data_IF_307724165033
#
_entry.id   IF_307724165033
#
_cell.length_a   1.000
_cell.length_b   1.000
_cell.length_c   1.000
_cell.angle_alpha   90.00
_cell.angle_beta   90.00
_cell.angle_gamma   90.00
#
_symmetry.space_group_name_H-M   'P 1'
#
loop_
_entity.id
_entity.type
_entity.pdbx_description
1 polymer ?
#
# COMPACT_ATOMS: atom_id res chain seq x y z
N UNK A 1 23.80 0.39 3.11
CA UNK A 1 23.19 -0.47 2.76
C UNK A 1 22.17 -0.06 1.70
N UNK A 2 21.84 -1.20 0.80
CA UNK A 2 20.87 -0.65 -0.29
C UNK A 2 19.37 -1.15 -0.19
N UNK A 3 18.38 0.00 -0.26
CA UNK A 3 17.12 -0.52 0.22
C UNK A 3 16.71 -0.29 -1.48
N UNK A 4 15.41 -1.25 -1.83
CA UNK A 4 14.70 -1.41 -3.02
C UNK A 4 13.45 -1.29 -2.53
N UNK A 5 12.93 -0.62 -3.74
CA UNK A 5 10.83 -1.34 -3.84
C UNK A 5 10.76 -2.46 -4.02
N UNK A 6 9.85 -3.31 -3.40
CA UNK A 6 9.13 -4.53 -3.81
C UNK A 6 9.01 -5.02 -5.30
N UNK A 7 8.65 -3.97 -5.77
CA UNK A 7 8.52 -3.60 -6.79
C UNK A 7 8.23 -2.21 -7.88
N UNK A 8 9.13 -2.41 -9.05
CA UNK A 8 8.99 -0.74 -9.72
C UNK A 8 7.34 -0.49 -10.14
N UNK A 9 7.26 0.90 -10.06
CA UNK A 9 6.21 1.76 -10.37
C UNK A 9 4.80 1.38 -9.29
N UNK A 10 5.68 1.14 -8.02
CA UNK A 10 3.97 0.96 -7.19
C UNK A 10 3.84 2.65 -6.38
N UNK A 11 5.41 2.92 -5.81
CA UNK A 11 5.20 4.07 -5.06
C UNK A 11 6.37 4.56 -5.65
N UNK A 12 6.45 5.66 -5.46
CA UNK A 12 8.00 7.00 -5.11
C UNK A 12 8.78 6.48 -4.76
N UNK A 13 10.27 5.66 -4.79
CA UNK A 13 11.10 5.20 -3.88
C UNK A 13 12.44 4.98 -4.74
N UNK A 14 13.15 6.35 -4.37
CA UNK A 14 13.79 6.63 -2.74
C UNK A 14 12.71 8.23 -3.20
N UNK A 15 12.43 8.53 -2.28
CA UNK A 15 11.69 9.74 -1.89
C UNK A 15 11.72 10.20 -0.61
N UNK A 16 11.44 11.88 -0.12
CA UNK A 16 11.40 12.12 1.00
C UNK A 16 10.08 11.71 1.55
N UNK A 17 8.87 12.05 0.43
CA UNK A 17 7.53 11.81 0.59
C UNK A 17 7.00 10.89 0.07
N UNK A 18 7.19 9.76 0.00
CA UNK A 18 6.69 8.60 -0.94
C UNK A 18 5.43 8.55 -1.54
N UNK A 19 4.81 8.31 -2.38
CA UNK A 19 3.56 8.49 -2.63
C UNK A 19 2.73 7.18 -3.89
N UNK A 20 2.09 6.59 -3.31
CA UNK A 20 1.17 5.29 -4.14
C UNK A 20 1.39 5.92 -5.97
N UNK A 21 1.48 5.49 -6.62
CA UNK A 21 1.75 5.39 -8.40
C UNK A 21 0.30 4.56 -8.78
N UNK A 22 -0.70 5.85 -8.88
CA UNK A 22 -2.15 5.10 -9.55
C UNK A 22 -1.78 5.47 -11.51
N UNK A 23 -3.00 5.44 -11.51
CA UNK A 23 -3.38 5.79 -13.11
C UNK A 23 -5.38 6.34 -12.76
N UNK A 24 -4.99 7.37 -14.00
CA UNK A 24 -6.25 8.04 -14.08
C UNK A 24 -6.56 8.24 -15.66
N UNK A 25 -7.35 7.78 -15.62
CA UNK A 25 -8.12 7.72 -17.28
C UNK A 25 -8.45 8.93 -17.62
N UNK A 26 -7.91 9.48 -19.02
CA UNK A 26 -7.82 11.15 -19.58
C UNK A 26 -9.61 10.84 -20.31
N UNK A 27 -10.26 9.73 -20.06
CA UNK A 27 -11.96 9.82 -21.29
C UNK A 27 -12.48 10.52 -19.94
N UNK A 28 -12.95 9.26 -18.84
CA UNK A 28 -13.60 9.57 -17.73
C UNK A 28 -13.53 9.89 -16.08
N UNK A 29 -11.89 10.03 -16.11
CA UNK A 29 -11.41 10.65 -15.05
C UNK A 29 -11.45 9.69 -14.21
N UNK A 30 -11.59 8.51 -13.83
CA UNK A 30 -11.59 7.11 -13.00
C UNK A 30 -10.00 7.03 -12.82
N UNK A 31 -9.91 6.88 -11.33
CA UNK A 31 -8.63 6.49 -10.68
C UNK A 31 -8.28 5.23 -10.26
N UNK A 32 -7.42 4.56 -10.21
CA UNK A 32 -7.11 2.98 -9.96
C UNK A 32 -6.03 2.79 -9.31
N UNK A 33 -5.52 1.79 -8.57
CA UNK A 33 -4.31 1.69 -8.14
C UNK A 33 -4.34 -0.11 -8.03
N UNK A 34 -2.90 -0.63 -8.45
CA UNK A 34 -2.35 -0.13 -9.04
C UNK A 34 -2.37 0.44 -10.61
N UNK A 35 -1.66 1.49 -11.36
CA UNK A 35 -2.00 1.98 -12.72
C UNK A 35 -2.30 0.94 -13.58
N UNK A 36 -3.85 0.96 -13.66
CA UNK A 36 -4.07 -0.09 -14.86
C UNK A 36 -3.35 0.39 -16.57
N UNK A 37 -3.26 -0.94 -17.62
CA UNK A 37 -3.07 -0.79 -18.89
C UNK A 37 -4.41 -0.02 -19.37
N UNK A 38 -5.78 -0.27 -19.07
CA UNK A 38 -6.88 0.07 -19.50
C UNK A 38 -7.78 0.34 -17.99
N UNK A 39 -8.16 1.28 -18.79
CA UNK A 39 -9.88 1.74 -17.65
C UNK A 39 -10.35 0.69 -17.47
N UNK A 40 -10.88 0.41 -16.17
CA UNK A 40 -12.27 -0.89 -16.44
C UNK A 40 -13.30 -0.23 -16.03
N UNK A 41 -13.22 0.63 -16.08
CA UNK A 41 -14.64 1.87 -16.41
C UNK A 41 -15.05 1.65 -17.67
N UNK A 42 -14.37 2.43 -18.20
CA UNK A 42 -14.58 2.82 -20.01
C UNK A 42 -13.77 2.51 -20.69
N UNK A 43 -13.02 1.20 -20.45
CA UNK A 43 -11.95 0.90 -20.92
C UNK A 43 -11.36 1.05 -21.85
N UNK A 44 -10.90 2.76 -21.93
CA UNK A 44 -9.96 3.78 -22.77
C UNK A 44 -8.43 2.96 -22.22
N UNK A 45 -7.94 3.17 -23.04
CA UNK A 45 -5.94 3.22 -23.01
C UNK A 45 -5.52 4.14 -22.71
N UNK A 46 -6.02 5.21 -22.71
CA UNK A 46 -5.74 6.04 -22.28
C UNK A 46 -5.46 6.85 -20.92
N UNK A 47 -4.08 6.10 -20.10
CA UNK A 47 -4.45 6.12 -18.80
C UNK A 47 -3.24 6.78 -18.59
N UNK A 48 -3.00 7.85 -17.59
CA UNK A 48 -1.80 9.02 -17.36
C UNK A 48 -1.84 8.06 -15.79
N UNK A 49 -0.06 8.25 -15.45
CA UNK A 49 0.17 8.12 -13.91
C UNK A 49 -0.30 9.38 -13.24
N UNK A 50 -0.63 8.68 -11.88
CA UNK A 50 -1.39 9.46 -11.48
C UNK A 50 -1.02 9.50 -9.69
N UNK A 51 -0.45 10.29 -9.06
CA UNK A 51 0.08 10.24 -8.08
C UNK A 51 -0.93 10.49 -6.45
N UNK A 52 -0.86 9.65 -5.81
CA UNK A 52 -1.65 9.40 -4.55
C UNK A 52 -1.75 10.18 -3.67
N UNK A 53 -2.62 10.48 -3.19
CA UNK A 53 -2.41 11.44 -1.46
C UNK A 53 -2.00 10.52 -0.35
N UNK A 54 -1.24 10.89 0.40
CA UNK A 54 -0.51 10.09 1.49
C UNK A 54 -1.52 10.03 2.69
N UNK A 55 -2.31 10.63 2.78
CA UNK A 55 -3.01 10.53 3.90
C UNK A 55 -4.59 10.39 3.56
N UNK A 56 -4.99 9.07 4.40
CA UNK A 56 -6.54 9.14 4.11
C UNK A 56 -7.20 8.77 5.47
N UNK A 57 -8.31 8.01 5.14
CA UNK A 57 -9.24 7.19 6.49
C UNK A 57 -9.30 5.78 6.17
N UNK A 58 -9.16 4.97 7.22
CA UNK A 58 -9.20 3.52 7.07
C UNK A 58 -10.87 3.35 7.06
N UNK A 59 -10.97 3.00 5.83
CA UNK A 59 -12.31 2.62 5.28
C UNK A 59 -13.31 1.22 6.29
N UNK A 60 -12.36 0.42 6.19
CA UNK A 60 -12.37 -0.92 6.87
C UNK A 60 -10.90 -1.68 7.09
N UNK A 61 -11.27 -2.54 7.70
CA UNK A 61 -10.02 -3.58 8.48
C UNK A 61 -9.92 -4.48 8.93
N UNK A 62 -9.00 -5.60 8.74
CA UNK A 62 -8.70 -6.71 9.28
C UNK A 62 -7.82 -7.29 10.12
N UNK A 63 -7.46 -8.36 10.60
CA UNK A 63 -6.05 -8.74 10.04
C UNK A 63 -5.78 -10.19 9.55
N UNK A 64 -4.28 -10.09 9.32
CA UNK A 64 -3.71 -11.31 8.81
C UNK A 64 -3.27 -12.71 9.73
N UNK A 65 -3.83 -13.53 9.95
CA UNK A 65 -3.25 -14.37 11.01
C UNK A 65 -2.34 -15.65 10.49
N UNK A 66 -2.31 -15.55 9.31
CA UNK A 66 -1.66 -16.67 8.95
C UNK A 66 -0.64 -16.31 7.82
N UNK A 67 0.79 -17.07 7.94
CA UNK A 67 1.29 -16.41 7.01
C UNK A 67 0.82 -16.80 5.61
N UNK A 68 0.88 -15.98 4.55
CA UNK A 68 0.68 -15.93 2.97
C UNK A 68 0.72 -16.74 2.50
N UNK A 69 -0.06 -17.68 1.91
CA UNK A 69 0.73 -18.63 0.60
C UNK A 69 1.51 -17.94 -0.68
N UNK A 70 2.26 -18.93 -1.07
CA UNK A 70 3.09 -18.16 -2.10
C UNK A 70 1.95 -17.96 -3.42
N UNK A 71 2.16 -16.58 -4.10
CA UNK A 71 3.46 -16.09 -3.88
C UNK A 71 3.78 -14.72 -3.31
N UNK A 72 3.52 -14.67 -1.92
CA UNK A 72 3.45 -13.68 -0.83
C UNK A 72 5.34 -14.02 -0.44
N UNK A 73 6.02 -12.84 -0.55
CA UNK A 73 7.76 -13.05 -0.58
C UNK A 73 8.17 -12.36 0.56
N UNK A 74 7.50 -12.08 1.49
CA UNK A 74 7.93 -11.32 2.86
C UNK A 74 8.90 -11.78 3.58
N UNK A 75 9.45 -13.05 2.98
CA UNK A 75 10.81 -13.64 3.95
C UNK A 75 10.56 -14.38 5.49
N UNK A 76 9.38 -14.17 5.97
CA UNK A 76 9.24 -15.00 7.01
C UNK A 76 8.93 -16.73 7.09
N UNK A 77 8.90 -17.27 7.94
CA UNK A 77 8.70 -18.57 8.04
C UNK A 77 7.75 -18.76 9.52
N UNK A 78 6.88 -19.76 8.78
CA UNK A 78 5.83 -20.47 10.18
C UNK A 78 6.09 -19.88 11.46
N UNK A 79 7.31 -19.99 11.74
CA UNK A 79 8.39 -20.03 13.01
C UNK A 79 8.16 -18.11 13.28
N UNK A 80 8.50 -17.21 12.35
CA UNK A 80 9.03 -15.83 12.55
C UNK A 80 7.64 -14.88 11.63
N UNK A 81 6.44 -15.65 11.43
CA UNK A 81 5.31 -14.75 11.40
C UNK A 81 4.82 -14.03 12.25
N UNK A 82 4.24 -13.05 12.13
CA UNK A 82 3.68 -12.42 13.46
C UNK A 82 2.26 -11.94 12.46
N UNK A 83 0.97 -11.65 12.99
CA UNK A 83 -0.44 -11.05 12.61
C UNK A 83 0.02 -9.73 12.31
N UNK A 84 -0.16 -9.48 11.53
CA UNK A 84 -0.53 -7.88 10.98
C UNK A 84 -1.78 -7.08 10.23
N UNK A 85 -2.16 -5.96 10.64
CA UNK A 85 -3.51 -5.29 10.43
C UNK A 85 -3.38 -5.49 8.53
N UNK A 86 -4.45 -5.15 8.20
CA UNK A 86 -4.37 -5.21 6.67
C UNK A 86 -5.87 -4.17 6.44
N UNK A 87 -5.67 -3.00 5.78
CA UNK A 87 -6.97 -1.91 5.86
C UNK A 87 -7.44 -1.65 4.43
N UNK A 88 -8.34 -1.31 4.15
CA UNK A 88 -8.84 -0.77 3.15
C UNK A 88 -8.92 1.02 3.06
N UNK A 89 -8.03 2.01 2.59
CA UNK A 89 -7.61 3.03 2.97
C UNK A 89 -8.30 4.11 1.99
N UNK A 90 -9.10 4.35 2.38
CA UNK A 90 -9.24 5.93 1.22
C UNK A 90 -8.77 7.13 1.44
N UNK A 91 -8.70 6.99 0.04
CA UNK A 91 -7.51 8.24 -0.50
C UNK A 91 -8.14 9.35 -1.29
N UNK A 92 -8.57 10.41 -0.62
CA UNK A 92 -9.79 11.59 -0.96
C UNK A 92 -10.89 11.04 -1.57
N UNK A 93 -11.17 11.59 -2.78
CA UNK A 93 -12.62 11.12 -3.22
C UNK A 93 -12.13 9.94 -4.41
N UNK A 94 -11.18 9.77 -4.89
CA UNK A 94 -10.12 8.93 -5.71
C UNK A 94 -10.60 7.66 -6.01
N UNK A 95 -9.95 6.78 -4.62
CA UNK A 95 -9.84 5.26 -4.53
C UNK A 95 -9.70 4.96 -3.88
N UNK A 96 -9.77 3.37 -3.05
CA UNK A 96 -9.97 3.04 -2.00
C UNK A 96 -8.25 1.64 -2.43
N UNK A 97 -7.92 1.46 -1.47
CA UNK A 97 -6.12 0.93 -1.70
C UNK A 97 -6.37 -0.39 -0.60
N UNK A 98 -6.57 -1.10 -0.99
CA UNK A 98 -5.58 -2.34 0.35
C UNK A 98 -4.19 -2.52 0.36
N UNK A 99 -3.70 -2.63 1.84
CA UNK A 99 -2.76 -1.96 1.78
C UNK A 99 -2.34 -2.85 3.61
N UNK A 100 -1.06 -3.67 3.97
CA UNK A 100 -0.57 -3.10 5.21
C UNK A 100 -0.81 -2.11 5.85
N UNK A 101 -1.02 -2.59 7.42
CA UNK A 101 -1.15 -1.76 8.30
C UNK A 101 -0.24 -1.69 9.24
N UNK A 102 1.03 -0.60 9.76
CA UNK A 102 1.33 -0.93 10.79
C UNK A 102 1.36 -1.25 12.43
N UNK A 103 0.06 -0.83 12.50
CA UNK A 103 -0.77 -1.18 13.80
C UNK A 103 -1.08 -3.15 13.67
N UNK A 104 -0.82 -4.04 14.04
CA UNK A 104 -1.36 -5.15 14.15
C UNK A 104 -2.18 -5.38 14.70
N UNK A 105 -2.64 -4.66 16.10
CA UNK A 105 -3.55 -4.47 17.01
C UNK A 105 -4.83 -4.35 16.87
N UNK A 106 -6.01 -5.11 16.53
CA UNK A 106 -7.20 -4.59 15.99
C UNK A 106 -8.28 -3.64 16.98
N UNK A 107 -7.23 -3.76 18.41
CA UNK A 107 -8.13 -3.05 19.70
C UNK A 107 -7.70 -1.22 19.73
N UNK A 108 -6.51 -1.15 18.55
CA UNK A 108 -6.24 0.06 18.41
C UNK A 108 -6.58 0.72 17.23
N UNK A 109 -7.18 -0.23 16.30
CA UNK A 109 -7.92 0.68 15.04
C UNK A 109 -9.21 0.62 14.93
N UNK A 110 -9.61 1.58 14.19
CA UNK A 110 -10.76 2.11 14.31
C UNK A 110 -11.78 2.40 12.58
N UNK A 111 -12.86 1.83 12.43
CA UNK A 111 -13.03 2.59 11.11
C UNK A 111 -13.14 3.78 11.02
N UNK A 112 -12.62 4.63 10.41
CA UNK A 112 -12.49 6.40 10.04
C UNK A 112 -11.34 6.82 10.86
N UNK A 113 -10.50 6.03 11.31
CA UNK A 113 -9.09 6.82 11.51
C UNK A 113 -8.64 7.27 10.62
N UNK A 114 -7.62 8.56 10.92
CA UNK A 114 -7.07 8.74 10.10
C UNK A 114 -5.22 7.82 10.40
N UNK A 115 -5.03 7.65 8.72
CA UNK A 115 -3.95 6.96 8.53
C UNK A 115 -3.05 7.61 7.39
N UNK A 116 -1.75 7.30 7.26
CA UNK A 116 -0.54 8.09 6.49
C UNK A 116 0.39 7.13 6.19
N UNK A 117 0.40 7.45 4.55
CA UNK A 117 1.54 5.97 3.43
C UNK A 117 2.43 6.47 4.55
N UNK A 118 3.49 4.99 4.75
CA UNK A 118 4.81 4.90 5.52
C UNK A 118 5.40 3.81 4.23
N UNK A 119 6.84 3.53 4.30
CA UNK A 119 7.99 2.85 3.55
C UNK A 119 8.32 2.14 4.75
N UNK A 120 8.45 0.54 4.75
CA UNK A 120 8.63 -0.37 5.95
C UNK A 120 9.79 -1.08 5.27
N UNK A 121 10.07 -2.03 6.41
CA UNK A 121 11.07 -2.94 6.07
C UNK A 121 10.21 -4.19 5.35
N UNK A 122 10.58 -4.94 4.70
CA UNK A 122 9.57 -6.08 3.85
C UNK A 122 10.55 -7.80 3.93
N UNK A 123 11.49 -7.65 3.36
CA UNK A 123 12.79 -8.46 3.77
C UNK A 123 14.02 -8.09 3.54
N UNK A 124 14.70 -9.07 4.06
CA UNK A 124 15.97 -8.91 3.16
C UNK A 124 16.89 -10.33 2.64
N UNK A 125 17.22 -9.55 1.33
CA UNK A 125 17.38 -10.71 0.19
C UNK A 125 18.83 -11.23 0.79
N UNK A 126 19.18 -12.33 0.38
CA UNK A 126 20.75 -13.23 0.73
C UNK A 126 21.62 -12.50 0.47
N UNK A 127 21.85 -11.20 -0.61
CA UNK A 127 23.34 -10.60 -1.08
C UNK A 127 22.70 -9.13 0.47
N UNK A 128 21.91 -8.76 0.82
CA UNK A 128 21.95 -7.80 2.01
C UNK A 128 21.05 -6.59 1.51
N UNK A 129 20.87 -7.00 0.27
CA UNK A 129 19.40 -5.69 0.18
C UNK A 129 18.73 -5.83 0.89
N UNK A 130 17.94 -4.74 1.11
CA UNK A 130 17.19 -4.23 2.40
C UNK A 130 15.92 -3.90 0.89
N UNK A 131 14.54 -4.81 0.85
CA UNK A 131 13.59 -4.80 0.28
C UNK A 131 12.29 -4.21 1.12
N UNK A 132 11.76 -3.05 0.67
CA UNK A 132 10.47 -1.62 1.28
C UNK A 132 9.21 -2.15 0.60
N UNK A 133 8.23 -2.08 1.36
CA UNK A 133 7.00 -1.78 0.73
C UNK A 133 6.58 -0.92 1.20
N UNK A 134 5.43 -0.35 0.98
CA UNK A 134 4.63 0.50 1.79
C UNK A 134 3.78 -0.35 2.84
N UNK A 135 3.07 0.72 3.59
CA UNK A 135 1.57 0.73 4.66
C UNK A 135 1.54 2.08 5.17
N UNK A 136 0.30 1.90 5.36
CA UNK A 136 -0.22 2.71 6.08
C UNK A 136 -0.28 2.26 7.59
N UNK A 137 0.16 3.94 8.34
CA UNK A 137 0.00 4.28 9.85
C UNK A 137 -0.73 5.00 10.27
N UNK A 138 -1.21 5.20 11.58
CA UNK A 138 -2.24 5.97 12.40
C UNK A 138 -1.79 7.00 12.40
N UNK A 139 -1.99 7.80 11.51
CA UNK A 139 -2.15 9.16 11.56
C UNK A 139 -2.37 10.05 12.48
N UNK A 140 -1.49 11.38 13.61
CA UNK A 140 -2.18 12.22 14.59
C UNK A 140 -3.72 12.54 14.47
N UNK A 141 -4.18 13.41 15.29
CA UNK A 141 -5.81 13.11 15.06
C UNK A 141 -6.03 14.60 14.80
N UNK A 142 -5.91 15.20 14.20
CA UNK A 142 -6.31 16.83 13.40
C UNK A 142 -6.61 17.24 12.35
#
# INVERSE_FOLDING_TARGET
MTQVAFAPDVFTWPADEPQLIGGRCAECGAVAFPAPVSCARCGSVDVATHLLPRRGTLWTFTTQEFLPKEPYAGGETAETFRPYGVGLVQLGDEVRVEARLTESDPARLRIGMRVELVVVPFRVDPDGTEVVTFAFAPAGER
#
